data_IF_634611872061
#
_entry.id   IF_634611872061
#
_cell.length_a   1.000
_cell.length_b   1.000
_cell.length_c   1.000
_cell.angle_alpha   90.00
_cell.angle_beta   90.00
_cell.angle_gamma   90.00
#
_symmetry.space_group_name_H-M   'P 1'
#
loop_
_entity.id
_entity.type
_entity.pdbx_description
1 polymer ?
#
# COMPACT_ATOMS: atom_id res chain seq x y z
N UNK A 1 12.68 58.58 36.73
CA UNK A 1 14.05 58.39 36.88
C UNK A 1 13.63 56.68 36.92
N UNK A 2 13.84 55.90 35.81
CA UNK A 2 14.02 54.17 35.95
C UNK A 2 13.90 53.94 34.26
N UNK A 3 15.12 53.27 33.92
CA UNK A 3 15.09 52.82 32.62
C UNK A 3 14.79 51.55 31.85
N UNK A 4 14.22 51.91 30.90
CA UNK A 4 14.59 50.26 30.23
C UNK A 4 14.42 48.75 30.36
N UNK A 5 13.57 48.17 29.39
CA UNK A 5 13.73 46.94 28.99
C UNK A 5 13.06 46.92 27.19
N UNK A 6 14.77 46.55 26.57
CA UNK A 6 15.34 46.35 25.48
C UNK A 6 13.78 45.77 24.72
N UNK A 7 12.91 45.98 23.71
CA UNK A 7 12.85 44.98 22.63
C UNK A 7 13.75 44.56 21.62
N UNK A 8 14.08 42.89 21.23
CA UNK A 8 15.50 42.36 20.81
C UNK A 8 14.40 42.78 18.99
N UNK A 9 15.23 43.14 18.39
CA UNK A 9 15.14 43.02 16.99
C UNK A 9 14.67 41.92 16.08
N UNK A 10 14.04 42.73 15.10
CA UNK A 10 12.95 42.15 14.62
C UNK A 10 13.69 41.62 13.06
N UNK A 11 15.17 40.57 12.91
CA UNK A 11 15.65 40.40 11.85
C UNK A 11 15.72 38.44 11.75
N UNK A 12 14.71 37.77 12.17
CA UNK A 12 14.79 36.52 11.88
C UNK A 12 13.60 35.69 11.19
N UNK A 13 12.68 36.48 10.34
CA UNK A 13 11.95 35.98 9.76
C UNK A 13 11.95 36.18 7.90
N UNK A 14 12.73 36.04 7.06
CA UNK A 14 13.30 36.34 5.72
C UNK A 14 14.44 35.14 5.48
N UNK A 15 14.27 33.98 6.13
CA UNK A 15 15.27 33.08 5.73
C UNK A 15 14.49 31.83 5.27
N UNK A 16 13.52 31.06 5.07
CA UNK A 16 12.72 30.27 4.54
C UNK A 16 11.63 30.39 3.28
N UNK A 17 12.42 31.12 2.47
CA UNK A 17 11.73 31.11 1.11
C UNK A 17 12.15 31.03 -0.41
N UNK A 18 13.42 29.96 -0.17
CA UNK A 18 14.45 29.52 -1.52
C UNK A 18 14.96 28.50 -1.60
N UNK A 19 14.02 27.36 -1.64
CA UNK A 19 14.59 25.93 -1.83
C UNK A 19 13.47 24.65 -2.00
N UNK A 20 12.04 24.97 -2.51
CA UNK A 20 10.95 23.83 -2.01
C UNK A 20 10.28 24.37 -3.18
N UNK A 21 10.87 24.76 -4.38
CA UNK A 21 9.91 25.04 -5.67
C UNK A 21 10.43 24.22 -6.86
N UNK A 22 11.81 24.52 -6.87
CA UNK A 22 12.41 23.69 -8.46
C UNK A 22 12.45 22.06 -8.42
N UNK A 23 11.70 21.20 -7.12
CA UNK A 23 12.14 19.93 -6.97
C UNK A 23 11.24 19.37 -7.84
N UNK A 24 9.72 19.66 -7.81
CA UNK A 24 8.53 19.07 -8.19
C UNK A 24 8.10 18.83 -9.37
N UNK A 25 9.40 19.44 -10.65
CA UNK A 25 8.77 18.93 -12.13
C UNK A 25 9.85 18.13 -12.85
N UNK A 26 10.47 17.61 -11.74
CA UNK A 26 11.35 16.03 -12.53
C UNK A 26 10.36 14.41 -11.81
N UNK A 27 9.38 14.39 -11.35
CA UNK A 27 8.56 13.22 -10.80
C UNK A 27 8.08 12.89 -12.24
N UNK A 28 7.28 13.73 -12.99
CA UNK A 28 6.44 13.22 -14.43
C UNK A 28 7.00 12.80 -15.03
N UNK A 29 8.39 12.53 -15.09
CA UNK A 29 8.86 11.49 -16.10
C UNK A 29 8.83 9.81 -15.95
N UNK A 30 8.55 9.75 -14.71
CA UNK A 30 8.41 8.01 -14.26
C UNK A 30 7.35 7.40 -14.27
N UNK A 31 6.85 7.75 -14.43
CA UNK A 31 5.12 7.44 -14.69
C UNK A 31 4.58 7.23 -16.19
N UNK A 32 5.19 7.85 -17.32
CA UNK A 32 5.13 7.92 -18.46
C UNK A 32 4.86 6.67 -19.56
N UNK A 33 3.41 6.27 -19.91
CA UNK A 33 3.32 4.80 -20.76
C UNK A 33 3.87 4.73 -21.75
N UNK A 34 4.62 3.15 -22.03
CA UNK A 34 5.57 2.78 -22.47
C UNK A 34 5.05 1.36 -22.37
N UNK A 35 4.33 0.72 -23.61
CA UNK A 35 3.33 -0.14 -23.81
C UNK A 35 4.85 -1.55 -23.75
N UNK A 36 4.62 -2.28 -22.91
CA UNK A 36 4.54 -3.68 -23.07
C UNK A 36 5.63 -4.82 -23.56
N UNK A 37 6.58 -4.01 -23.64
CA UNK A 37 7.91 -4.97 -24.24
C UNK A 37 9.43 -4.70 -24.51
N UNK A 38 9.43 -3.18 -22.98
CA UNK A 38 10.71 -3.44 -22.55
C UNK A 38 10.93 -3.73 -21.19
N UNK A 39 9.79 -3.74 -20.18
CA UNK A 39 10.29 -4.72 -18.72
C UNK A 39 10.87 -6.22 -18.70
N UNK A 40 11.22 -6.91 -19.33
CA UNK A 40 11.87 -8.19 -19.64
C UNK A 40 13.31 -8.24 -19.71
N UNK A 41 13.91 -6.92 -20.07
CA UNK A 41 14.87 -6.39 -20.52
C UNK A 41 16.35 -5.95 -19.76
N UNK A 42 15.49 -5.96 -17.96
CA UNK A 42 15.84 -4.96 -17.12
C UNK A 42 16.78 -5.80 -16.19
N UNK A 43 18.38 -5.97 -16.56
CA UNK A 43 19.73 -6.98 -15.83
C UNK A 43 19.51 -6.77 -14.57
N UNK A 44 20.00 -7.67 -13.89
CA UNK A 44 19.92 -7.84 -12.11
C UNK A 44 20.39 -6.31 -11.63
N UNK A 45 21.61 -5.98 -11.79
CA UNK A 45 21.79 -4.83 -11.50
C UNK A 45 20.49 -3.30 -11.28
N UNK A 46 19.31 -3.25 -12.87
CA UNK A 46 18.08 -2.43 -12.62
C UNK A 46 17.47 -2.44 -10.89
N UNK A 47 17.36 -3.65 -10.60
CA UNK A 47 17.09 -4.08 -9.62
C UNK A 47 17.38 -3.93 -8.19
N UNK A 48 18.67 -3.93 -8.22
CA UNK A 48 19.28 -3.56 -7.27
C UNK A 48 19.72 -2.08 -6.61
N UNK A 49 19.89 -1.49 -8.12
CA UNK A 49 20.79 -0.25 -7.87
C UNK A 49 19.12 0.83 -8.28
N UNK A 50 18.54 0.81 -9.22
CA UNK A 50 17.48 1.67 -9.55
C UNK A 50 16.29 1.35 -8.78
N UNK A 51 15.98 0.65 -8.69
CA UNK A 51 14.59 -0.24 -7.63
C UNK A 51 14.92 0.15 -6.48
N UNK A 52 16.31 -0.80 -6.16
CA UNK A 52 16.61 -0.88 -4.59
C UNK A 52 15.64 -1.72 -4.21
N UNK A 53 15.31 -2.81 -4.43
CA UNK A 53 14.04 -3.70 -4.51
C UNK A 53 14.69 -4.58 -3.16
N UNK A 54 15.90 -4.76 -2.97
CA UNK A 54 16.87 -5.65 -2.01
C UNK A 54 16.39 -7.26 -2.69
N UNK A 55 16.46 -8.20 -1.44
CA UNK A 55 16.01 -9.24 -1.59
C UNK A 55 14.64 -9.67 -2.74
N UNK A 56 13.58 -9.04 -2.92
CA UNK A 56 12.77 -9.07 -3.45
C UNK A 56 12.90 -8.56 -5.03
N UNK A 57 14.00 -8.17 -5.58
CA UNK A 57 14.45 -7.84 -6.49
C UNK A 57 14.65 -9.00 -7.89
N UNK A 58 15.06 -10.40 -7.36
CA UNK A 58 14.73 -11.47 -8.02
C UNK A 58 13.60 -12.11 -8.30
N UNK A 59 12.37 -11.86 -7.34
CA UNK A 59 11.09 -11.79 -7.63
C UNK A 59 10.44 -11.25 -8.89
N UNK A 60 10.56 -9.96 -8.59
CA UNK A 60 10.31 -8.85 -9.59
C UNK A 60 10.58 -9.31 -10.79
N UNK A 61 11.98 -9.81 -10.90
CA UNK A 61 12.71 -10.39 -12.53
C UNK A 61 12.05 -11.70 -12.67
N UNK A 62 11.83 -12.51 -12.07
CA UNK A 62 11.07 -13.87 -12.08
C UNK A 62 9.62 -14.05 -12.89
N UNK A 63 8.74 -12.65 -11.87
CA UNK A 63 7.42 -12.31 -12.49
C UNK A 63 7.27 -11.79 -13.97
N UNK A 64 7.97 -10.74 -14.12
CA UNK A 64 8.37 -9.92 -14.89
C UNK A 64 8.84 -10.57 -16.34
N UNK A 65 9.62 -11.45 -16.42
CA UNK A 65 9.98 -12.61 -17.50
C UNK A 65 9.05 -13.91 -17.76
N UNK A 66 8.46 -13.79 -16.90
CA UNK A 66 7.16 -15.15 -17.38
C UNK A 66 6.15 -14.35 -17.59
N UNK A 67 5.84 -13.59 -17.49
CA UNK A 67 4.92 -12.33 -18.44
C UNK A 67 5.65 -12.16 -19.47
N UNK A 68 6.78 -11.53 -20.04
CA UNK A 68 7.14 -11.55 -21.36
C UNK A 68 7.57 -12.71 -22.02
N UNK A 69 7.47 -14.04 -21.43
CA UNK A 69 7.76 -15.53 -22.11
C UNK A 69 6.21 -15.94 -22.28
N UNK A 70 4.77 -15.00 -21.70
CA UNK A 70 3.33 -15.44 -22.26
C UNK A 70 3.41 -17.29 -21.12
N UNK A 71 3.91 -16.57 -20.23
CA UNK A 71 3.72 -18.05 -19.41
C UNK A 71 3.06 -17.69 -18.45
N UNK A 72 2.87 -16.77 -17.81
CA UNK A 72 2.12 -16.09 -16.86
C UNK A 72 1.34 -14.88 -17.55
N UNK A 73 -0.10 -14.85 -17.53
CA UNK A 73 -1.36 -13.83 -17.71
C UNK A 73 -1.41 -13.33 -16.15
N UNK A 74 -1.20 -12.34 -16.41
CA UNK A 74 -1.94 -11.66 -15.17
C UNK A 74 -3.48 -11.07 -15.35
N UNK A 75 -3.96 -10.68 -16.42
CA UNK A 75 -4.82 -9.97 -16.90
C UNK A 75 -5.91 -10.79 -16.56
N UNK A 76 -5.84 -12.10 -16.57
CA UNK A 76 -7.04 -12.77 -16.31
C UNK A 76 -6.80 -13.33 -14.80
N UNK A 77 -7.26 -12.41 -13.41
CA UNK A 77 -7.07 -12.17 -12.41
C UNK A 77 -8.04 -11.02 -12.19
N UNK A 78 -8.37 -10.44 -13.28
CA UNK A 78 -9.16 -9.55 -13.32
C UNK A 78 -10.81 -9.73 -13.88
N UNK A 79 -10.85 -11.25 -14.31
CA UNK A 79 -12.12 -11.89 -14.54
C UNK A 79 -13.14 -11.87 -13.38
N UNK A 80 -13.84 -11.33 -13.22
CA UNK A 80 -15.13 -11.19 -12.04
C UNK A 80 -15.51 -12.64 -12.06
N UNK A 81 -15.94 -13.33 -12.92
CA UNK A 81 -16.28 -14.65 -12.62
C UNK A 81 -15.65 -15.89 -12.24
N UNK A 82 -14.01 -15.61 -12.28
CA UNK A 82 -12.81 -16.50 -10.95
C UNK A 82 -13.47 -15.87 -9.96
N UNK A 83 -13.86 -17.32 -9.06
CA UNK A 83 -13.81 -17.43 -7.40
C UNK A 83 -12.54 -16.48 -6.96
N UNK A 84 -13.01 -16.16 -6.04
CA UNK A 84 -11.45 -15.01 -5.52
C UNK A 84 -10.72 -16.58 -4.46
N UNK A 85 -11.30 -17.26 -4.35
CA UNK A 85 -10.37 -18.82 -3.54
C UNK A 85 -9.33 -18.92 -4.98
N UNK A 86 -9.87 -19.19 -6.18
CA UNK A 86 -9.10 -19.16 -6.94
C UNK A 86 -7.87 -18.23 -7.08
N UNK A 87 -8.65 -16.79 -7.62
CA UNK A 87 -7.03 -15.85 -7.80
C UNK A 87 -6.44 -15.54 -6.22
N UNK A 88 -6.83 -16.09 -5.42
CA UNK A 88 -6.01 -16.00 -4.32
C UNK A 88 -4.81 -17.19 -4.26
N UNK A 89 -4.98 -17.96 -4.96
CA UNK A 89 -4.35 -19.43 -5.34
C UNK A 89 -3.43 -19.39 -6.08
N UNK A 90 -3.31 -18.49 -7.35
CA UNK A 90 -2.45 -17.84 -8.12
C UNK A 90 -1.58 -17.19 -7.90
N UNK A 91 -2.50 -16.09 -7.18
CA UNK A 91 -1.57 -15.05 -6.29
C UNK A 91 -0.24 -15.78 -4.98
N UNK A 92 -0.77 -16.65 -4.74
CA UNK A 92 0.05 -17.48 -3.37
C UNK A 92 1.11 -17.89 -4.09
N UNK A 93 0.69 -18.75 -5.68
CA UNK A 93 1.96 -19.08 -6.45
C UNK A 93 2.96 -18.22 -6.84
N UNK A 94 2.93 -16.98 -7.16
CA UNK A 94 3.85 -15.87 -7.48
C UNK A 94 4.98 -16.22 -6.70
N UNK A 95 6.35 -16.06 -7.05
CA UNK A 95 7.41 -15.68 -5.74
C UNK A 95 7.23 -14.48 -5.42
N UNK A 96 7.57 -14.85 -3.75
CA UNK A 96 7.60 -13.21 -2.84
C UNK A 96 6.07 -12.77 -2.64
N UNK A 97 4.90 -13.72 -3.05
CA UNK A 97 3.96 -13.00 -2.76
C UNK A 97 3.34 -13.89 -1.63
N UNK A 98 3.31 -13.58 -0.19
CA UNK A 98 2.48 -14.60 1.03
C UNK A 98 1.48 -13.94 0.60
N UNK A 99 0.41 -14.78 2.11
CA UNK A 99 -0.90 -14.63 2.65
C UNK A 99 -1.37 -12.56 2.85
N UNK A 100 -0.15 -12.00 3.49
CA UNK A 100 -0.50 -10.65 3.72
C UNK A 100 -0.37 -9.86 2.27
N UNK A 101 0.53 -10.10 1.15
CA UNK A 101 0.47 -9.61 0.03
C UNK A 101 -0.53 -9.85 -1.48
N UNK A 102 -1.28 -11.53 -0.60
CA UNK A 102 -2.24 -12.21 -1.38
C UNK A 102 -3.61 -11.27 -1.30
N UNK A 103 -3.37 -10.84 0.41
CA UNK A 103 -5.12 -10.05 0.63
C UNK A 103 -4.63 -8.75 0.42
N UNK A 104 -3.99 -7.93 0.06
CA UNK A 104 -3.32 -7.01 -0.38
C UNK A 104 -3.76 -6.42 -1.83
N UNK A 105 -3.19 -7.62 -2.89
CA UNK A 105 -3.34 -7.66 -3.90
C UNK A 105 -4.94 -7.71 -4.62
N UNK A 106 -5.58 -8.58 -3.97
CA UNK A 106 -7.44 -9.47 -3.83
C UNK A 106 -8.04 -7.69 -3.61
N UNK A 107 -7.86 -6.87 -2.53
CA UNK A 107 -7.95 -5.50 -2.61
C UNK A 107 -8.23 -4.74 -3.59
N UNK A 108 -7.23 -4.39 -3.93
CA UNK A 108 -6.62 -3.83 -5.31
C UNK A 108 -7.41 -4.39 -6.30
N UNK A 109 -7.69 -5.48 -6.62
CA UNK A 109 -8.71 -6.09 -7.78
C UNK A 109 -9.88 -5.88 -7.21
N UNK A 110 -10.74 -5.14 -6.15
CA UNK A 110 -11.81 -5.13 -6.10
C UNK A 110 -12.49 -6.46 -4.88
N UNK A 111 -11.90 -7.56 -5.14
CA UNK A 111 -12.06 -8.42 -3.99
C UNK A 111 -11.63 -8.53 -2.28
N UNK A 112 -12.85 -8.31 -1.75
CA UNK A 112 -12.54 -7.32 -0.43
C UNK A 112 -13.05 -9.01 0.24
N UNK A 113 -12.94 -9.86 0.10
CA UNK A 113 -13.04 -10.91 1.14
C UNK A 113 -11.95 -11.72 2.08
N UNK A 114 -11.21 -11.15 2.15
CA UNK A 114 -9.90 -11.06 3.07
C UNK A 114 -9.74 -9.86 3.94
N UNK A 115 -9.38 -10.21 4.96
CA UNK A 115 -8.48 -9.50 5.83
C UNK A 115 -6.71 -8.99 5.70
N UNK A 116 -6.63 -8.24 5.45
CA UNK A 116 -5.22 -7.39 5.27
C UNK A 116 -4.91 -7.41 6.94
N UNK A 117 -4.34 -7.98 7.45
CA UNK A 117 -3.54 -8.31 8.72
C UNK A 117 -2.26 -8.29 8.68
N UNK A 118 -1.11 -7.00 9.06
CA UNK A 118 0.10 -6.64 8.87
C UNK A 118 0.26 -5.96 10.17
N UNK A 119 1.55 -5.74 10.50
CA UNK A 119 2.07 -5.26 11.35
C UNK A 119 1.54 -3.76 11.47
N UNK A 120 0.91 -3.21 11.02
CA UNK A 120 0.21 -1.77 11.62
C UNK A 120 -1.13 -2.28 11.92
N UNK A 121 -2.35 -3.03 10.98
CA UNK A 121 -3.49 -3.09 10.66
C UNK A 121 -3.72 -3.71 12.48
N UNK A 122 -2.64 -5.10 12.91
CA UNK A 122 -3.27 -5.62 14.25
C UNK A 122 -3.20 -4.52 15.51
N UNK A 123 -2.34 -3.89 15.51
CA UNK A 123 -2.40 -3.10 16.65
C UNK A 123 -3.59 -1.53 16.39
N UNK A 124 -3.29 -1.62 15.52
CA UNK A 124 -4.57 -0.33 15.05
C UNK A 124 -6.21 -1.09 15.91
N UNK A 125 -6.07 -2.40 15.10
CA UNK A 125 -7.14 -2.52 15.50
C UNK A 125 -7.32 -2.93 17.22
N UNK A 126 -6.21 -3.62 17.89
CA UNK A 126 -6.39 -3.78 19.02
C UNK A 126 -6.58 -2.22 20.09
N UNK A 127 -5.85 -1.19 19.32
CA UNK A 127 -6.40 0.28 19.83
C UNK A 127 -7.77 0.53 19.70
N UNK A 128 -8.69 0.35 18.17
CA UNK A 128 -10.07 0.83 18.25
C UNK A 128 -10.40 -0.74 18.96
N UNK A 129 -10.18 -1.78 19.28
CA UNK A 129 -11.10 -2.45 20.09
C UNK A 129 -11.12 -2.61 21.58
N UNK A 130 -10.63 -1.94 22.04
CA UNK A 130 -9.52 -1.33 23.38
C UNK A 130 -9.00 -2.80 24.00
N UNK A 131 -8.83 -3.97 23.17
CA UNK A 131 -8.08 -4.94 23.41
C UNK A 131 -7.67 -5.97 22.69
N UNK A 132 -6.41 -6.77 22.71
CA UNK A 132 -5.26 -7.33 21.64
C UNK A 132 -6.55 -8.31 21.34
N UNK A 133 -6.41 -9.06 20.08
CA UNK A 133 -7.34 -10.40 19.31
C UNK A 133 -6.34 -11.30 18.55
N UNK A 134 -6.57 -12.20 18.30
CA UNK A 134 -5.82 -13.53 17.98
C UNK A 134 -6.53 -13.09 16.21
N UNK A 135 -5.60 -12.53 15.01
CA UNK A 135 -6.10 -13.00 13.86
C UNK A 135 -7.15 -13.98 13.67
N UNK A 136 -7.31 -14.89 14.09
CA UNK A 136 -8.52 -16.09 13.89
C UNK A 136 -10.11 -15.13 14.56
N UNK A 137 -9.45 -14.62 15.61
CA UNK A 137 -10.83 -13.63 16.44
C UNK A 137 -10.82 -12.77 15.88
N UNK A 138 -10.15 -11.70 15.08
CA UNK A 138 -10.62 -11.01 13.86
C UNK A 138 -11.20 -10.94 13.01
N UNK A 139 -10.85 -12.26 12.38
CA UNK A 139 -11.37 -12.69 11.57
C UNK A 139 -13.20 -13.43 11.72
N UNK A 140 -12.87 -13.87 12.85
CA UNK A 140 -14.57 -14.28 13.36
C UNK A 140 -15.60 -13.07 13.45
N UNK A 141 -14.98 -12.12 13.51
CA UNK A 141 -15.67 -10.81 14.00
C UNK A 141 -16.36 -10.17 12.62
N UNK A 142 -14.93 -10.59 11.57
CA UNK A 142 -15.87 -9.98 10.64
C UNK A 142 -16.16 -10.54 9.34
N UNK A 143 -16.16 -11.89 9.86
CA UNK A 143 -17.26 -13.01 8.93
C UNK A 143 -18.91 -13.15 8.55
N UNK A 144 -19.01 -11.90 9.20
CA UNK A 144 -20.69 -11.59 8.97
C UNK A 144 -20.60 -10.66 7.63
N UNK A 145 -19.72 -10.01 6.93
CA UNK A 145 -19.95 -9.39 6.37
C UNK A 145 -19.57 -10.14 4.56
N UNK A 146 -19.01 -11.32 4.61
CA UNK A 146 -18.66 -12.20 3.46
C UNK A 146 -17.93 -11.72 2.60
N UNK A 147 -18.20 -11.57 1.35
CA UNK A 147 -17.60 -10.91 0.08
C UNK A 147 -16.83 -9.63 0.37
N UNK A 148 -17.47 -8.46 1.54
CA UNK A 148 -17.11 -7.19 2.35
C UNK A 148 -15.63 -7.46 3.39
N UNK A 149 -15.70 -8.82 3.92
CA UNK A 149 -15.09 -8.85 5.05
C UNK A 149 -13.55 -8.04 5.62
N UNK A 150 -13.04 -8.26 4.16
CA UNK A 150 -12.01 -7.24 4.53
C UNK A 150 -12.17 -5.60 4.39
N UNK A 151 -12.60 -5.23 3.72
CA UNK A 151 -13.23 -4.11 3.07
C UNK A 151 -13.86 -4.02 4.62
N UNK A 152 -14.90 -3.94 5.16
CA UNK A 152 -15.39 -4.00 6.57
C UNK A 152 -14.41 -3.82 7.77
N UNK A 153 -13.34 -4.80 7.59
CA UNK A 153 -12.32 -4.39 8.43
C UNK A 153 -11.29 -3.43 8.13
N UNK A 154 -10.71 -2.85 6.79
CA UNK A 154 -10.01 -1.95 6.38
C UNK A 154 -11.06 -1.16 7.00
N UNK A 155 -12.68 -0.46 6.59
CA UNK A 155 -12.65 0.79 7.37
C UNK A 155 -12.65 0.57 8.61
N UNK A 156 -13.09 -0.46 9.50
CA UNK A 156 -13.13 -0.38 11.18
C UNK A 156 -11.78 0.09 11.25
N UNK A 157 -10.38 -0.04 10.46
CA UNK A 157 -9.15 0.09 11.20
C UNK A 157 -8.54 1.45 10.43
N UNK A 158 -9.20 1.70 9.74
CA UNK A 158 -9.26 3.58 9.19
C UNK A 158 -10.04 4.64 9.34
N UNK A 159 -10.87 3.88 10.34
CA UNK A 159 -12.66 4.54 10.73
C UNK A 159 -12.22 6.47 11.30
N UNK A 160 -11.01 6.02 12.34
CA UNK A 160 -10.32 7.72 12.80
C UNK A 160 -9.62 8.88 11.90
N UNK A 161 -8.76 8.07 10.25
CA UNK A 161 -8.89 8.97 9.36
C UNK A 161 -9.72 10.17 8.67
N UNK A 162 -11.19 9.65 8.19
CA UNK A 162 -12.36 10.42 8.35
C UNK A 162 -13.12 11.08 9.72
N UNK A 163 -13.22 12.35 9.43
CA UNK A 163 -13.82 13.23 10.41
C UNK A 163 -15.10 12.27 10.86
N UNK A 164 -15.69 12.01 11.95
CA UNK A 164 -16.86 11.34 12.32
C UNK A 164 -17.49 12.57 12.08
N UNK A 165 -18.90 12.53 11.09
CA UNK A 165 -19.57 13.56 10.77
C UNK A 165 -20.93 13.44 12.33
N UNK A 166 -20.76 14.66 12.84
CA UNK A 166 -21.60 14.93 14.36
C UNK A 166 -23.17 14.03 13.45
N UNK A 167 -23.20 13.45 14.15
CA UNK A 167 -24.54 13.29 14.47
C UNK A 167 -25.00 11.57 13.97
N UNK A 168 -24.47 10.74 13.66
CA UNK A 168 -24.30 9.81 13.16
C UNK A 168 -24.44 8.72 14.36
N UNK A 169 -25.35 8.31 15.78
CA UNK A 169 -25.44 7.68 16.63
C UNK A 169 -25.22 6.50 15.93
#
# INVERSE_FOLDING_TARGET
>A
MGRNRRRPDDSRSERVRGRRQDDLHDQHRLVGHAADDHRSRHQPRFYKEVVRSGYRGPYFRAIAADVAAGGLDLEELLDPELPDDEVAARLLALPGVGPYATAQILMLLGRYSRLILDSWSRPKYAQLNGRKATDKTIERRFRRYKHYAGLAFWLYVTRDWVAEPAGIK
#
